data_IF_282351435282
#
_entry.id   IF_282351435282
#
_cell.length_a   1.000
_cell.length_b   1.000
_cell.length_c   1.000
_cell.angle_alpha   90.00
_cell.angle_beta   90.00
_cell.angle_gamma   90.00
#
_symmetry.space_group_name_H-M   'P 1'
#
loop_
_entity.id
_entity.type
_entity.pdbx_description
1 polymer ?
#
# COMPACT_ATOMS: atom_id res chain seq x y z
N UNK A 1 0.00 18.34 2.01
CA UNK A 1 -1.28 17.64 2.18
C UNK A 1 -1.41 17.20 1.18
N UNK A 2 -2.21 18.02 0.29
CA UNK A 2 -2.46 17.25 -1.35
C UNK A 2 -1.86 16.43 -1.95
N UNK A 3 -0.42 16.64 -1.77
CA UNK A 3 0.99 15.11 -2.52
C UNK A 3 0.62 14.30 -1.70
N UNK A 4 0.27 14.24 -0.62
CA UNK A 4 0.12 12.88 0.35
C UNK A 4 -1.25 11.90 -0.03
N UNK A 5 -1.99 12.82 -0.38
CA UNK A 5 -3.96 12.41 -0.78
C UNK A 5 -3.37 11.69 -2.38
N UNK A 6 -2.66 12.63 -2.92
CA UNK A 6 -2.48 11.97 -4.65
C UNK A 6 -1.68 10.89 -4.19
N UNK A 7 -0.75 10.35 -3.73
CA UNK A 7 0.49 9.22 -3.32
C UNK A 7 -0.74 8.29 -2.33
N UNK A 8 -1.94 8.27 -1.57
CA UNK A 8 -3.12 7.64 -1.20
C UNK A 8 -3.74 7.17 -2.24
N UNK A 9 -4.48 8.13 -3.49
CA UNK A 9 -5.39 7.44 -4.42
C UNK A 9 -4.37 6.94 -5.25
N UNK A 10 -3.18 6.64 -5.84
CA UNK A 10 -2.64 6.26 -6.73
C UNK A 10 -2.50 4.51 -5.80
N UNK A 11 -1.87 4.77 -4.35
CA UNK A 11 -1.57 3.28 -4.08
C UNK A 11 -3.29 2.75 -3.47
N UNK A 12 -4.23 3.48 -3.26
CA UNK A 12 -5.29 2.44 -3.37
C UNK A 12 -6.18 2.34 -4.31
N UNK A 13 -5.41 3.08 -6.04
CA UNK A 13 -6.18 2.35 -7.10
C UNK A 13 -5.30 0.98 -7.38
N UNK A 14 -3.81 1.13 -6.70
CA UNK A 14 -3.19 0.05 -6.82
C UNK A 14 -3.29 -1.30 -6.28
N UNK A 15 -4.18 -1.30 -5.30
CA UNK A 15 -4.46 -2.35 -4.15
C UNK A 15 -5.73 -2.67 -4.54
N UNK A 16 -6.58 -1.71 -5.03
CA UNK A 16 -7.34 -2.03 -5.63
C UNK A 16 -7.94 -2.88 -6.46
N UNK A 17 -6.69 -2.97 -7.65
CA UNK A 17 -6.81 -3.74 -8.52
C UNK A 17 -6.35 -4.95 -8.05
N UNK A 18 -5.35 -4.92 -7.30
CA UNK A 18 -5.28 -6.37 -6.85
C UNK A 18 -6.09 -7.20 -6.23
N UNK A 19 -7.05 -6.71 -5.36
CA UNK A 19 -8.65 -7.02 -4.78
C UNK A 19 -9.47 -7.70 -6.59
N UNK A 20 -9.73 -6.52 -7.00
CA UNK A 20 -9.96 -6.94 -8.25
C UNK A 20 -9.63 -8.16 -8.92
N UNK A 21 -8.41 -8.13 -9.32
CA UNK A 21 -7.89 -9.36 -9.90
C UNK A 21 -7.87 -10.71 -8.93
N UNK A 22 -7.82 -10.72 -7.70
CA UNK A 22 -8.00 -11.51 -6.70
C UNK A 22 -9.60 -12.10 -6.73
N UNK A 23 -10.33 -11.42 -6.56
CA UNK A 23 -12.05 -11.84 -7.01
C UNK A 23 -11.92 -12.56 -8.20
N UNK A 24 -11.43 -12.04 -9.17
CA UNK A 24 -11.54 -12.60 -10.75
C UNK A 24 -11.68 -14.39 -11.21
N UNK A 25 -10.25 -14.59 -10.06
CA UNK A 25 -10.25 -16.30 -9.87
C UNK A 25 -10.97 -16.83 -9.63
N UNK A 26 -11.48 -16.46 -8.94
CA UNK A 26 -13.61 -17.51 -7.69
C UNK A 26 -14.44 -17.18 -8.94
N UNK A 27 -14.73 -16.68 -9.82
CA UNK A 27 -16.14 -16.95 -10.94
C UNK A 27 -15.35 -16.95 -12.40
N UNK A 28 -15.36 -18.24 -12.82
CA UNK A 28 -15.24 -18.63 -14.05
C UNK A 28 -16.49 -18.59 -14.43
N UNK A 29 -17.27 -17.71 -14.62
CA UNK A 29 -18.87 -18.23 -15.12
C UNK A 29 -18.96 -16.27 -15.53
N UNK A 30 -19.06 -16.05 -16.57
CA UNK A 30 -19.30 -14.89 -16.87
C UNK A 30 -18.31 -13.43 -16.51
N UNK A 31 -17.78 -13.60 -17.14
CA UNK A 31 -16.78 -11.70 -16.97
C UNK A 31 -17.02 -10.63 -18.00
N UNK A 32 -17.94 -10.13 -16.73
CA UNK A 32 -18.45 -9.11 -18.06
C UNK A 32 -17.71 -7.77 -17.19
N UNK A 33 -17.46 -6.93 -17.89
CA UNK A 33 -16.91 -5.17 -17.66
C UNK A 33 -17.40 -4.76 -16.19
N UNK A 34 -18.50 -4.94 -16.21
CA UNK A 34 -19.19 -4.51 -14.53
C UNK A 34 -18.73 -5.00 -13.47
N UNK A 35 -18.05 -6.52 -13.33
CA UNK A 35 -17.66 -6.81 -12.53
C UNK A 35 -16.21 -6.73 -12.22
N UNK A 36 -16.08 -6.24 -13.19
CA UNK A 36 -14.60 -5.56 -12.84
C UNK A 36 -14.65 -4.01 -12.50
N UNK A 37 -15.19 -3.46 -12.60
CA UNK A 37 -15.56 -2.09 -12.20
C UNK A 37 -16.33 -1.91 -10.84
N UNK A 38 -16.96 -3.12 -10.67
CA UNK A 38 -17.66 -3.33 -9.01
C UNK A 38 -16.49 -3.54 -8.58
N UNK A 39 -15.80 -4.70 -8.47
CA UNK A 39 -14.71 -5.09 -7.98
C UNK A 39 -13.53 -4.26 -7.16
N UNK A 40 -13.24 -2.89 -8.23
CA UNK A 40 -12.57 -1.76 -8.14
C UNK A 40 -13.22 -0.76 -7.09
N UNK A 41 -14.50 -0.67 -7.59
CA UNK A 41 -14.82 0.29 -6.44
C UNK A 41 -14.82 -0.41 -4.92
N UNK A 42 -15.37 -1.43 -4.73
CA UNK A 42 -15.61 -2.18 -3.42
C UNK A 42 -14.08 -1.98 -3.33
N UNK A 43 -13.30 -2.32 -3.43
CA UNK A 43 -11.43 -2.56 -3.57
C UNK A 43 -11.51 -0.77 -3.16
N UNK A 44 -11.38 0.12 -3.74
CA UNK A 44 -11.57 1.69 -3.74
C UNK A 44 -12.00 2.04 -2.11
N UNK A 45 -13.09 1.39 -1.84
CA UNK A 45 -14.02 1.86 -0.24
C UNK A 45 -13.45 1.56 0.36
N UNK A 46 -12.94 0.17 0.30
CA UNK A 46 -12.14 -0.52 1.38
C UNK A 46 -10.92 -0.23 2.09
N UNK A 47 -10.34 0.48 0.87
CA UNK A 47 -8.83 0.32 0.98
C UNK A 47 -8.34 1.57 0.80
N UNK A 48 -9.17 2.68 0.60
CA UNK A 48 -8.74 4.43 0.59
C UNK A 48 -8.31 4.37 1.81
N UNK A 49 -9.64 4.13 2.86
CA UNK A 49 -9.52 4.57 4.13
C UNK A 49 -8.46 3.66 5.28
N UNK A 50 -8.05 2.70 4.83
CA UNK A 50 -6.84 1.49 5.24
C UNK A 50 -5.43 2.60 5.28
N UNK A 51 -5.43 2.68 3.50
CA UNK A 51 -4.19 3.69 3.13
C UNK A 51 -4.06 5.37 3.97
N UNK A 52 -4.97 5.55 4.12
CA UNK A 52 -4.95 7.18 4.28
C UNK A 52 -4.47 6.84 6.06
N UNK A 53 -5.38 6.12 6.80
CA UNK A 53 -4.73 5.76 8.47
C UNK A 53 -3.56 5.28 8.39
N UNK A 54 -2.98 4.23 7.63
CA UNK A 54 -1.63 3.58 7.76
C UNK A 54 -0.37 4.89 6.91
N UNK A 55 -1.30 4.64 5.89
CA UNK A 55 0.10 5.33 4.64
C UNK A 55 0.18 6.79 5.56
N UNK A 56 -0.33 7.77 5.66
CA UNK A 56 -0.26 9.01 5.90
C UNK A 56 1.27 8.76 7.19
N UNK A 57 0.49 8.44 7.89
CA UNK A 57 1.50 8.42 9.30
C UNK A 57 3.00 8.19 9.20
N UNK A 58 2.78 6.68 8.35
CA UNK A 58 4.03 5.68 8.22
C UNK A 58 5.20 6.96 6.79
N UNK A 59 4.35 7.42 6.27
CA UNK A 59 5.10 8.39 5.59
C UNK A 59 5.54 9.32 6.49
N UNK A 60 5.54 9.97 7.25
CA UNK A 60 5.74 11.44 8.54
C UNK A 60 6.72 10.65 8.82
N UNK A 61 6.27 9.34 9.60
CA UNK A 61 7.68 8.53 10.44
C UNK A 61 9.11 8.09 9.67
N UNK A 62 8.30 7.99 8.35
CA UNK A 62 9.53 7.43 7.24
C UNK A 62 10.38 9.17 7.13
N UNK A 63 9.74 9.64 6.47
CA UNK A 63 10.09 11.46 6.76
C UNK A 63 10.90 11.38 7.59
N UNK A 64 10.51 11.28 9.02
CA UNK A 64 11.63 11.74 10.02
C UNK A 64 12.69 11.05 10.05
N UNK A 65 12.54 9.87 9.90
CA UNK A 65 13.44 8.74 10.38
C UNK A 65 15.11 8.86 9.30
N UNK A 66 14.99 9.69 8.04
CA UNK A 66 15.58 10.19 6.83
C UNK A 66 16.02 11.27 6.63
N UNK A 67 15.28 12.19 8.03
CA UNK A 67 15.92 13.51 7.73
C UNK A 67 17.40 13.81 7.88
N UNK A 68 17.98 13.20 9.12
CA UNK A 68 19.26 13.72 9.06
C UNK A 68 19.82 12.31 8.21
N UNK A 69 19.46 11.50 7.20
CA UNK A 69 20.44 10.62 6.57
C UNK A 69 20.40 11.59 5.00
N UNK A 70 22.21 11.68 4.69
CA UNK A 70 22.15 12.70 3.67
C UNK A 70 23.13 11.49 3.24
N UNK A 71 22.73 10.43 1.75
CA UNK A 71 23.52 10.13 0.84
C UNK A 71 22.89 9.56 -0.17
N UNK A 72 23.59 8.65 -1.26
CA UNK A 72 23.19 8.58 -2.76
C UNK A 72 22.36 7.12 -2.13
N UNK A 73 22.04 7.02 -0.97
CA UNK A 73 21.47 5.46 -0.74
C UNK A 73 19.77 6.44 -0.22
N UNK A 74 20.05 7.21 0.15
CA UNK A 74 19.05 8.09 0.83
C UNK A 74 17.04 7.17 0.69
N UNK A 75 17.69 6.97 -0.84
CA UNK A 75 16.15 6.78 -2.18
C UNK A 75 15.76 5.10 -1.62
N UNK A 76 16.91 4.19 -1.65
CA UNK A 76 16.49 2.98 -1.19
C UNK A 76 16.21 2.57 -0.36
N UNK A 77 16.94 3.34 0.55
CA UNK A 77 16.59 3.04 2.13
C UNK A 77 14.75 3.57 2.31
N UNK A 78 14.78 4.89 2.05
CA UNK A 78 13.14 4.96 1.98
C UNK A 78 12.35 3.84 1.16
N UNK A 79 12.50 3.70 -0.12
CA UNK A 79 11.61 2.78 -0.52
C UNK A 79 11.99 1.08 0.37
N UNK A 80 12.65 0.64 1.22
CA UNK A 80 13.01 -0.16 1.67
C UNK A 80 12.26 -0.34 3.21
N UNK A 81 12.25 0.66 3.80
CA UNK A 81 11.11 1.49 4.75
C UNK A 81 9.82 1.05 4.50
N UNK A 82 8.67 1.75 3.23
CA UNK A 82 7.84 1.35 2.88
C UNK A 82 7.59 -0.26 2.57
N UNK A 83 8.90 -0.83 2.17
CA UNK A 83 8.66 -2.14 2.03
C UNK A 83 8.01 -2.86 3.93
N UNK A 84 9.56 -2.64 4.84
CA UNK A 84 9.03 -3.28 5.87
C UNK A 84 7.81 -2.61 6.52
N UNK A 85 7.13 -1.74 6.34
CA UNK A 85 6.23 -1.14 6.61
C UNK A 85 5.42 -1.86 6.46
N UNK A 86 5.09 -2.38 4.88
CA UNK A 86 4.14 -3.00 4.01
C UNK A 86 3.80 -4.38 4.87
N UNK A 87 5.18 -4.98 5.08
CA UNK A 87 5.43 -6.29 5.40
C UNK A 87 4.80 -6.73 6.75
N UNK A 88 5.43 -5.77 7.82
CA UNK A 88 4.63 -5.22 8.73
C UNK A 88 3.31 -5.58 9.25
N UNK A 89 2.48 -4.73 8.07
CA UNK A 89 1.19 -4.78 8.16
C UNK A 89 0.67 -5.88 7.75
N UNK A 90 0.78 -6.05 7.00
CA UNK A 90 0.33 -7.89 6.61
C UNK A 90 0.42 -8.59 7.60
N UNK A 91 1.69 -8.55 8.25
CA UNK A 91 1.55 -9.30 9.32
C UNK A 91 0.92 -9.26 11.14
N UNK A 92 1.14 -7.65 10.99
CA UNK A 92 -0.49 -7.56 12.20
C UNK A 92 -2.00 -8.09 11.21
N UNK A 93 -2.16 -7.85 10.12
CA UNK A 93 -3.68 -8.17 10.14
C UNK A 93 -4.02 -9.93 9.95
N UNK A 94 -2.73 -10.12 9.53
CA UNK A 94 -2.90 -11.68 9.14
C UNK A 94 -3.19 -12.62 10.87
N UNK A 95 -2.80 -11.54 11.49
CA UNK A 95 -2.38 -12.17 13.00
C UNK A 95 -3.88 -11.88 13.63
N UNK A 96 -4.13 -10.75 13.06
CA UNK A 96 -5.63 -10.35 13.85
C UNK A 96 -6.93 -11.42 13.00
N UNK A 97 -6.96 -11.84 11.83
CA UNK A 97 -7.59 -12.84 11.53
C UNK A 97 -7.14 -14.45 12.10
N UNK A 98 -6.21 -14.55 12.19
CA UNK A 98 -5.91 -16.06 12.37
C UNK A 98 -5.88 -16.36 14.11
N UNK A 99 -6.36 -14.72 14.92
CA UNK A 99 -6.70 -14.82 16.09
C UNK A 99 -8.48 -14.40 16.16
N UNK A 100 -8.98 -14.52 15.27
CA UNK A 100 -10.49 -14.26 14.80
C UNK A 100 -10.79 -16.14 14.58
N UNK A 101 -10.39 -16.44 13.83
CA UNK A 101 -10.07 -18.21 13.34
C UNK A 101 -9.89 -19.13 14.63
N UNK A 102 -9.45 -18.26 15.72
CA UNK A 102 -8.80 -19.54 16.73
C UNK A 102 -7.58 -20.44 16.43
N UNK A 103 -7.32 -19.96 15.24
CA UNK A 103 -5.76 -20.92 14.86
C UNK A 103 -4.09 -20.33 15.37
N UNK A 104 -3.99 -20.82 16.21
CA UNK A 104 -2.35 -20.61 16.64
C UNK A 104 -0.84 -20.37 15.95
N UNK A 105 -2.01 -19.79 14.63
CA UNK A 105 -0.25 -19.93 13.45
C UNK A 105 -0.86 -19.17 12.30
N UNK A 106 0.10 -17.98 11.74
CA UNK A 106 0.05 -17.95 10.62
C UNK A 106 -0.73 -18.58 9.74
N UNK A 107 -1.41 -18.09 8.59
CA UNK A 107 -1.94 -19.38 7.50
C UNK A 107 -0.76 -18.59 6.28
N UNK A 108 -0.41 -19.41 5.96
CA UNK A 108 0.75 -19.19 5.03
C UNK A 108 0.17 -18.51 3.59
N UNK A 109 -0.91 -19.19 3.23
CA UNK A 109 -1.45 -19.28 2.04
C UNK A 109 -2.76 -17.69 1.77
N UNK A 110 -2.78 -17.76 3.44
CA UNK A 110 -3.57 -16.55 3.40
C UNK A 110 -2.41 -14.65 3.41
N UNK A 111 -1.78 -14.86 4.52
CA UNK A 111 -0.38 -14.20 4.67
C UNK A 111 0.01 -13.99 2.92
N UNK A 112 0.15 -15.08 2.25
CA UNK A 112 0.40 -14.67 1.29
C UNK A 112 -0.49 -13.50 -0.06
N UNK A 113 -1.91 -13.68 0.17
CA UNK A 113 -2.41 -13.05 -0.41
C UNK A 113 -2.45 -11.16 0.12
N UNK A 114 -2.56 -11.04 1.60
CA UNK A 114 -2.49 -10.17 2.20
C UNK A 114 -0.58 -9.62 2.04
N UNK A 115 -0.05 -10.03 1.79
CA UNK A 115 1.29 -9.61 1.95
C UNK A 115 1.37 -9.06 0.58
N UNK A 116 0.91 -9.58 -0.36
CA UNK A 116 0.67 -8.80 -1.77
C UNK A 116 -0.06 -7.67 -1.87
N UNK A 117 -1.05 -7.98 -1.46
CA UNK A 117 -2.14 -6.97 -1.72
C UNK A 117 -1.46 -5.30 -0.65
N UNK A 118 -0.73 -5.76 0.64
CA UNK A 118 -0.06 -4.43 1.60
C UNK A 118 1.43 -3.89 0.88
N UNK A 119 1.53 -4.61 -0.13
CA UNK A 119 3.23 -4.46 -1.12
C UNK A 119 2.71 -3.66 -2.06
N UNK A 120 1.45 -4.00 -2.67
CA UNK A 120 1.32 -3.49 -3.67
C UNK A 120 0.45 -2.05 -3.71
N UNK A 121 0.13 -1.62 -2.37
CA UNK A 121 -0.16 -0.50 -1.07
C UNK A 121 1.26 0.22 -0.88
N UNK A 122 1.85 0.12 -0.87
CA UNK A 122 3.01 0.37 0.15
C UNK A 122 4.26 1.03 -0.89
N UNK A 123 4.77 -0.04 -1.79
CA UNK A 123 5.45 0.46 -2.86
C UNK A 123 4.93 1.54 -4.05
N UNK A 124 3.88 1.95 -4.62
CA UNK A 124 3.49 2.97 -5.53
C UNK A 124 3.44 4.03 -4.32
N UNK A 125 3.17 4.02 -3.13
CA UNK A 125 3.00 5.13 -2.39
C UNK A 125 4.38 5.32 -2.09
N UNK A 126 5.31 4.64 -1.46
CA UNK A 126 6.50 4.97 -1.61
C UNK A 126 7.47 5.85 -2.29
N UNK A 127 7.31 5.11 -3.93
CA UNK A 127 7.57 5.34 -5.51
C UNK A 127 7.56 7.00 -5.28
N UNK A 128 5.68 7.28 -5.14
CA UNK A 128 5.02 8.56 -5.45
C UNK A 128 5.80 10.10 -4.32
N UNK A 129 5.83 9.49 -2.89
CA UNK A 129 6.73 9.87 -1.82
C UNK A 129 7.89 10.78 -2.24
N UNK A 130 8.91 9.67 -2.82
CA UNK A 130 10.36 9.80 -3.31
C UNK A 130 9.97 11.20 -4.70
N UNK A 131 9.14 10.44 -5.71
CA UNK A 131 9.31 11.54 -6.80
C UNK A 131 8.72 13.19 -6.27
N UNK A 132 8.17 12.82 -5.61
CA UNK A 132 7.33 14.31 -5.19
C UNK A 132 8.29 15.15 -4.70
N UNK A 133 9.04 14.00 -3.59
CA UNK A 133 10.40 14.75 -2.93
C UNK A 133 11.26 15.30 -3.74
N UNK A 134 11.71 15.00 -4.67
CA UNK A 134 12.55 15.56 -5.45
C UNK A 134 11.80 16.10 -6.70
N UNK A 135 10.81 15.95 -7.14
CA UNK A 135 9.98 17.12 -7.85
C UNK A 135 10.21 18.89 -7.09
N UNK A 136 10.21 18.93 -5.93
CA UNK A 136 10.47 20.10 -4.91
C UNK A 136 12.01 20.32 -4.87
N UNK A 137 12.95 19.68 -5.10
CA UNK A 137 14.52 20.22 -5.40
C UNK A 137 14.76 20.60 -6.76
N UNK A 138 13.92 20.37 -7.28
CA UNK A 138 14.19 21.26 -9.08
C UNK A 138 13.63 22.21 -9.40
N UNK A 139 12.67 22.39 -8.66
CA UNK A 139 11.92 23.27 -7.99
C UNK A 139 12.43 24.73 -7.76
N UNK A 140 13.35 25.71 -8.10
CA UNK A 140 13.78 26.48 -7.00
C UNK A 140 13.06 27.51 -6.95
N UNK A 141 12.42 28.10 -5.50
CA UNK A 141 11.74 28.71 -4.53
C UNK A 141 11.93 29.89 -5.54
N UNK A 142 10.87 30.34 -6.61
CA UNK A 142 10.89 31.37 -6.84
C UNK A 142 9.58 32.21 -6.61
#
# INVERSE_FOLDING_TARGET
MLKKIISVLISSLCGSLVVAVATFDTSYEQITFNNLIAGLVFGLMYIVPIVTVLGIPSSILIDILIKNRNGKYKKLIEIVLYIIFGVIGATIVSLIISLDDGTNGVNLLAFKRICILALSCSVPFGICSILWNYRLKKSPSH
#
